data_IF_210261162178
#
_entry.id   IF_210261162178
#
_cell.length_a   1.000
_cell.length_b   1.000
_cell.length_c   1.000
_cell.angle_alpha   90.00
_cell.angle_beta   90.00
_cell.angle_gamma   90.00
#
_symmetry.space_group_name_H-M   'P 1'
#
loop_
_entity.id
_entity.type
_entity.pdbx_description
1 polymer ?
#
# COMPACT_ATOMS: atom_id res chain seq x y z
N UNK A 1 -10.89 -29.21 -65.09
CA UNK A 1 -10.89 -30.00 -63.67
C UNK A 1 -10.24 -28.56 -62.74
N UNK A 2 -11.54 -28.23 -62.10
CA UNK A 2 -10.88 -26.70 -61.17
C UNK A 2 -10.69 -27.26 -59.25
N UNK A 3 -9.38 -26.71 -59.38
CA UNK A 3 -8.90 -27.99 -58.21
C UNK A 3 -8.97 -26.61 -57.42
N UNK A 4 -10.15 -26.27 -56.96
CA UNK A 4 -10.12 -25.17 -55.30
C UNK A 4 -9.43 -25.87 -54.50
N UNK A 5 -8.56 -25.22 -54.29
CA UNK A 5 -7.83 -25.50 -52.91
C UNK A 5 -8.64 -24.92 -51.61
N UNK A 6 -8.80 -25.98 -50.41
CA UNK A 6 -9.88 -25.79 -49.78
C UNK A 6 -9.09 -24.36 -48.13
N UNK A 7 -9.62 -23.19 -48.49
CA UNK A 7 -9.43 -22.49 -47.56
C UNK A 7 -9.68 -22.92 -46.33
N UNK A 8 -8.14 -23.40 -45.63
CA UNK A 8 -8.90 -23.58 -44.16
C UNK A 8 -9.15 -22.34 -43.29
N UNK A 9 -10.50 -22.16 -43.38
CA UNK A 9 -10.92 -21.23 -41.97
C UNK A 9 -10.51 -21.42 -40.74
N UNK A 10 -9.54 -20.38 -40.28
CA UNK A 10 -9.04 -20.12 -39.36
C UNK A 10 -9.53 -20.25 -38.04
N UNK A 11 -10.14 -20.92 -37.32
CA UNK A 11 -10.73 -20.55 -36.07
C UNK A 11 -10.48 -20.05 -34.99
N UNK A 12 -11.10 -19.16 -33.73
CA UNK A 12 -10.83 -18.52 -32.93
C UNK A 12 -9.31 -19.67 -32.04
N UNK A 13 -9.86 -20.98 -31.74
CA UNK A 13 -9.13 -21.27 -30.79
C UNK A 13 -7.36 -21.72 -31.71
N UNK A 14 -7.38 -21.71 -33.19
CA UNK A 14 -6.10 -21.74 -33.94
C UNK A 14 -5.76 -20.26 -33.74
N UNK A 15 -5.94 -18.95 -33.12
CA UNK A 15 -5.48 -17.86 -33.23
C UNK A 15 -5.53 -18.13 -31.47
N UNK A 16 -5.40 -18.12 -30.63
CA UNK A 16 -5.20 -18.62 -29.27
C UNK A 16 -3.99 -19.83 -28.47
N UNK A 17 -4.21 -20.69 -30.08
CA UNK A 17 -3.32 -21.70 -29.72
C UNK A 17 -1.95 -21.29 -30.26
N UNK A 18 -1.88 -20.76 -31.30
CA UNK A 18 -0.90 -19.19 -31.94
C UNK A 18 -0.37 -18.69 -30.62
N UNK A 19 -0.91 -18.07 -30.32
CA UNK A 19 -0.61 -17.25 -29.24
C UNK A 19 -0.01 -17.70 -28.14
N UNK A 20 -0.48 -18.39 -27.36
CA UNK A 20 -0.21 -19.21 -26.59
C UNK A 20 1.15 -19.90 -26.83
N UNK A 21 1.32 -20.79 -27.97
CA UNK A 21 3.17 -21.06 -28.38
C UNK A 21 3.62 -19.45 -28.55
N UNK A 22 3.14 -18.60 -29.05
CA UNK A 22 4.10 -17.23 -29.29
C UNK A 22 5.22 -17.08 -27.85
N UNK A 23 3.81 -16.65 -26.89
CA UNK A 23 4.04 -16.33 -25.59
C UNK A 23 5.17 -17.76 -24.56
N UNK A 24 4.92 -18.76 -25.23
CA UNK A 24 5.93 -19.99 -24.29
C UNK A 24 6.78 -19.97 -25.41
N UNK A 25 7.26 -19.92 -26.53
CA UNK A 25 8.47 -19.38 -27.58
C UNK A 25 9.56 -18.42 -26.99
N UNK A 26 8.82 -16.89 -26.53
CA UNK A 26 9.22 -16.27 -25.88
C UNK A 26 9.68 -16.21 -24.55
N UNK A 27 9.25 -17.68 -23.50
CA UNK A 27 9.96 -17.65 -22.50
C UNK A 27 8.66 -16.22 -21.13
N UNK A 28 7.67 -15.06 -21.86
CA UNK A 28 6.63 -14.57 -22.04
C UNK A 28 5.86 -14.84 -20.55
N UNK A 29 5.71 -16.11 -20.26
CA UNK A 29 4.53 -17.13 -19.16
C UNK A 29 5.12 -16.45 -17.70
N UNK A 30 6.98 -16.72 -18.13
CA UNK A 30 7.36 -16.55 -16.75
C UNK A 30 8.08 -15.14 -16.86
N UNK A 31 7.57 -14.06 -17.17
CA UNK A 31 8.00 -12.95 -17.08
C UNK A 31 7.24 -12.06 -15.75
N UNK A 32 8.02 -11.37 -15.03
CA UNK A 32 7.57 -10.65 -14.12
C UNK A 32 6.21 -10.07 -13.96
N UNK A 33 5.99 -9.47 -15.51
CA UNK A 33 4.42 -8.77 -15.86
C UNK A 33 3.67 -9.76 -15.28
N UNK A 34 3.44 -11.05 -16.23
CA UNK A 34 2.46 -11.86 -16.25
C UNK A 34 2.40 -12.61 -14.93
N UNK A 35 3.51 -12.58 -13.91
CA UNK A 35 3.32 -13.51 -13.16
C UNK A 35 2.81 -12.39 -12.07
N UNK A 36 3.11 -11.30 -11.67
CA UNK A 36 2.19 -10.47 -10.70
C UNK A 36 1.19 -9.95 -11.75
N UNK A 37 0.50 -10.00 -12.93
CA UNK A 37 -0.91 -9.65 -13.88
C UNK A 37 -1.86 -10.53 -13.25
N UNK A 38 -1.01 -12.04 -12.79
CA UNK A 38 -1.81 -12.93 -12.74
C UNK A 38 -2.54 -12.80 -11.05
N UNK A 39 -2.05 -11.54 -10.43
CA UNK A 39 -1.95 -11.97 -9.07
C UNK A 39 -3.50 -10.85 -8.71
N UNK A 40 -4.41 -11.28 -9.49
CA UNK A 40 -5.96 -10.26 -9.13
C UNK A 40 -5.98 -10.21 -7.52
N UNK A 41 -6.25 -8.73 -7.04
CA UNK A 41 -6.99 -8.93 -5.62
C UNK A 41 -8.04 -9.72 -5.42
N UNK A 42 -8.32 -10.74 -4.41
CA UNK A 42 -9.45 -11.15 -4.10
C UNK A 42 -10.21 -10.25 -3.26
N UNK A 43 -10.96 -11.17 -2.32
CA UNK A 43 -11.27 -10.60 -0.78
C UNK A 43 -10.29 -10.92 0.30
N UNK A 44 -9.01 -10.71 -0.30
CA UNK A 44 -8.23 -11.38 0.69
C UNK A 44 -8.25 -10.18 2.05
N UNK A 45 -7.59 -10.72 2.77
CA UNK A 45 -6.84 -9.79 4.33
C UNK A 45 -5.40 -9.44 3.71
N UNK A 46 -5.44 -7.65 3.95
CA UNK A 46 -3.33 -7.29 3.62
C UNK A 46 -2.82 -8.09 4.33
N UNK A 47 -2.50 -8.95 5.32
CA UNK A 47 -1.72 -10.31 5.34
C UNK A 47 -0.89 -10.96 3.99
N UNK A 48 -2.63 -11.81 3.27
CA UNK A 48 -2.66 -12.97 2.46
C UNK A 48 -2.38 -12.46 1.65
N UNK A 49 -2.77 -11.49 1.25
CA UNK A 49 -2.25 -10.79 -0.12
C UNK A 49 -0.61 -10.29 -0.09
N UNK A 50 -0.27 -9.65 1.13
CA UNK A 50 1.45 -9.53 0.97
C UNK A 50 1.99 -10.68 0.66
N UNK A 51 1.14 -11.93 1.55
CA UNK A 51 2.12 -12.98 1.38
C UNK A 51 2.10 -13.96 0.21
N UNK A 52 0.67 -13.92 -0.65
CA UNK A 52 0.79 -14.04 -2.42
C UNK A 52 1.86 -13.27 -3.19
N UNK A 53 2.00 -12.07 -2.30
CA UNK A 53 2.70 -11.36 -3.21
C UNK A 53 4.25 -11.47 -3.48
N UNK A 54 4.58 -11.86 -2.06
CA UNK A 54 5.76 -12.36 -1.62
C UNK A 54 6.13 -13.85 -2.66
N UNK A 55 5.33 -14.50 -2.44
CA UNK A 55 5.53 -15.83 -3.22
C UNK A 55 5.72 -15.91 -4.64
N UNK A 56 4.95 -14.76 -5.35
CA UNK A 56 5.19 -14.68 -7.03
C UNK A 56 6.48 -14.03 -7.04
N UNK A 57 6.76 -12.64 -6.04
CA UNK A 57 8.43 -12.56 -6.00
C UNK A 57 9.36 -13.71 -6.20
N UNK A 58 9.18 -14.72 -5.31
CA UNK A 58 10.07 -15.98 -5.15
C UNK A 58 9.65 -17.22 -6.28
N UNK A 59 8.86 -17.14 -7.42
CA UNK A 59 8.96 -17.82 -8.42
C UNK A 59 9.28 -17.03 -9.80
N UNK A 60 9.87 -15.65 -9.80
CA UNK A 60 10.75 -14.95 -10.82
C UNK A 60 12.10 -15.77 -10.48
N UNK A 61 12.74 -15.81 -12.20
CA UNK A 61 14.01 -15.84 -11.81
C UNK A 61 15.32 -15.21 -11.08
N UNK A 62 16.26 -15.46 -10.79
CA UNK A 62 16.91 -14.77 -9.94
C UNK A 62 17.69 -13.44 -10.99
N UNK A 63 17.78 -13.24 -12.38
CA UNK A 63 18.34 -12.14 -12.66
C UNK A 63 16.77 -11.33 -12.57
N UNK A 64 15.36 -11.88 -12.85
CA UNK A 64 14.51 -10.66 -12.71
C UNK A 64 14.53 -9.97 -11.49
N UNK A 65 14.58 -11.10 -10.46
CA UNK A 65 14.30 -10.70 -8.77
C UNK A 65 15.03 -9.26 -8.97
N UNK A 66 16.39 -9.41 -9.15
CA UNK A 66 17.45 -8.44 -9.31
C UNK A 66 17.31 -7.14 -10.07
N UNK A 67 16.21 -7.22 -10.64
CA UNK A 67 16.11 -5.99 -12.02
C UNK A 67 14.97 -4.63 -11.36
N UNK A 68 15.29 -3.89 -11.80
CA UNK A 68 14.79 -2.14 -11.87
C UNK A 68 13.78 -2.42 -12.44
N UNK A 69 12.92 -3.84 -13.63
CA UNK A 69 11.68 -3.40 -13.55
C UNK A 69 10.83 -4.18 -12.49
N UNK A 70 11.70 -5.35 -12.01
CA UNK A 70 10.91 -5.76 -10.81
C UNK A 70 10.61 -4.92 -9.90
N UNK A 71 12.03 -3.75 -8.98
CA UNK A 71 11.68 -3.04 -8.59
C UNK A 71 10.53 -2.01 -8.43
N UNK A 72 10.23 -1.33 -9.64
CA UNK A 72 8.81 -0.84 -9.68
C UNK A 72 8.06 -1.72 -10.00
N UNK A 73 7.70 -2.56 -10.13
CA UNK A 73 6.59 -3.58 -10.47
C UNK A 73 5.97 -3.75 -8.83
N UNK A 74 7.29 -3.83 -7.79
CA UNK A 74 7.16 -4.12 -6.47
C UNK A 74 6.50 -2.44 -5.72
N UNK A 75 6.98 -1.23 -6.07
CA UNK A 75 6.55 -0.26 -5.68
C UNK A 75 5.08 -0.27 -6.15
N UNK A 76 4.74 -0.05 -7.48
CA UNK A 76 3.73 -0.12 -8.40
C UNK A 76 2.10 -0.86 -7.33
N UNK A 77 2.71 -2.28 -7.31
CA UNK A 77 1.70 -2.81 -6.29
C UNK A 77 1.68 -2.66 -5.12
N UNK A 78 2.54 -2.35 -4.44
CA UNK A 78 1.92 -2.31 -3.02
C UNK A 78 1.53 -0.67 -2.91
N UNK A 79 1.89 0.39 -3.79
CA UNK A 79 1.12 1.45 -3.72
C UNK A 79 -0.51 1.12 -4.43
N UNK A 80 -0.50 0.61 -5.05
CA UNK A 80 -2.22 0.32 -5.73
C UNK A 80 -2.84 -0.52 -4.23
N UNK A 81 -2.53 -1.80 -4.30
CA UNK A 81 -3.19 -2.63 -3.34
C UNK A 81 -3.09 -2.77 -2.32
N UNK A 82 -1.81 -2.65 -1.25
CA UNK A 82 -1.63 -1.96 -0.06
C UNK A 82 -1.39 -0.64 0.29
N UNK A 83 -2.34 -0.07 -0.03
CA UNK A 83 -1.76 1.50 0.28
C UNK A 83 -1.31 2.03 1.66
N UNK A 84 -1.98 1.36 2.84
CA UNK A 84 -1.94 1.22 4.23
C UNK A 84 -0.64 1.17 4.53
N UNK A 85 -0.42 0.13 4.08
CA UNK A 85 1.17 -0.67 3.63
C UNK A 85 2.24 0.56 3.08
N UNK A 86 1.79 0.82 2.25
CA UNK A 86 3.03 1.79 1.22
C UNK A 86 3.16 2.96 2.09
N UNK A 87 2.20 3.55 3.23
CA UNK A 87 2.21 4.71 3.23
C UNK A 87 3.81 4.48 4.65
N UNK A 88 3.39 3.26 5.45
CA UNK A 88 4.57 3.13 6.11
C UNK A 88 6.04 2.74 5.54
N UNK A 89 5.57 1.66 4.55
CA UNK A 89 6.73 1.29 3.91
C UNK A 89 7.38 2.04 3.21
N UNK A 90 7.34 2.88 2.42
CA UNK A 90 7.83 3.88 1.14
C UNK A 90 9.38 4.87 1.60
N UNK A 91 8.89 5.01 2.83
CA UNK A 91 10.37 6.06 3.44
C UNK A 91 11.39 5.12 3.37
N UNK A 92 11.50 3.66 4.79
CA UNK A 92 12.06 2.95 4.43
C UNK A 92 12.82 1.66 3.47
N UNK A 93 11.88 2.10 2.26
CA UNK A 93 12.48 1.17 0.95
C UNK A 93 13.50 1.36 0.08
N UNK A 94 13.94 2.54 0.03
CA UNK A 94 14.48 3.65 -0.70
C UNK A 94 15.82 2.42 -0.97
N UNK A 95 16.30 2.49 -0.09
CA UNK A 95 18.04 1.57 -0.23
C UNK A 95 17.87 0.07 -0.24
N UNK A 96 16.56 -0.29 -0.02
CA UNK A 96 16.79 -1.74 0.34
C UNK A 96 17.13 -2.34 -1.53
N UNK A 97 17.20 -3.59 -1.39
CA UNK A 97 17.24 -4.79 -2.50
C UNK A 97 15.90 -4.99 -2.41
N UNK A 98 15.48 -5.95 -3.75
CA UNK A 98 13.45 -5.78 -4.29
C UNK A 98 14.01 -7.43 -2.98
N UNK A 99 14.47 -8.02 -2.67
CA UNK A 99 14.54 -9.09 -1.95
C UNK A 99 13.77 -9.17 0.07
N UNK A 100 14.57 -7.56 0.24
CA UNK A 100 14.35 -7.05 1.38
C UNK A 100 13.19 -6.16 1.27
N UNK A 101 12.67 -5.59 0.20
CA UNK A 101 11.69 -4.70 -0.07
C UNK A 101 10.20 -5.54 0.12
N UNK A 102 10.15 -6.93 -0.34
CA UNK A 102 9.06 -7.53 -0.40
C UNK A 102 9.13 -8.39 1.24
N UNK A 103 10.07 -8.61 1.85
CA UNK A 103 10.74 -9.09 3.61
C UNK A 103 9.55 -8.17 4.32
N UNK A 104 9.84 -6.74 4.28
CA UNK A 104 9.47 -5.62 4.98
C UNK A 104 8.30 -5.28 4.28
N UNK A 105 7.61 -5.48 3.52
CA UNK A 105 6.47 -5.52 2.94
C UNK A 105 5.37 -6.13 3.79
N UNK A 106 5.82 -7.49 3.60
CA UNK A 106 5.03 -8.52 4.44
C UNK A 106 4.95 -8.05 5.75
N UNK A 107 5.82 -8.22 6.35
CA UNK A 107 6.50 -7.78 7.47
C UNK A 107 5.22 -6.38 8.36
N UNK A 108 5.30 -5.41 7.50
CA UNK A 108 4.28 -4.16 7.69
C UNK A 108 3.23 -4.55 7.54
N UNK A 109 2.68 -5.64 6.75
CA UNK A 109 1.58 -6.05 6.21
C UNK A 109 1.06 -7.03 7.88
N UNK A 110 2.05 -7.20 8.24
CA UNK A 110 1.39 -8.54 9.62
C UNK A 110 0.90 -7.61 10.52
N UNK A 111 1.88 -6.40 10.96
CA UNK A 111 1.86 -5.23 11.58
C UNK A 111 0.22 -4.24 11.74
N UNK A 112 -0.21 -4.13 10.26
CA UNK A 112 -0.87 -3.15 9.96
C UNK A 112 -2.39 -4.16 10.16
N UNK A 113 -2.65 -5.55 9.69
CA UNK A 113 -3.13 -6.29 9.87
C UNK A 113 -3.71 -6.39 11.28
N UNK A 114 -2.59 -6.80 12.23
CA UNK A 114 -2.89 -6.78 13.45
C UNK A 114 -3.86 -5.29 14.34
N UNK A 115 -3.50 -4.19 13.90
CA UNK A 115 -3.88 -2.75 14.33
C UNK A 115 -5.58 -3.35 13.66
N UNK A 116 -5.86 -3.42 12.79
CA UNK A 116 -7.18 -3.82 12.14
C UNK A 116 -8.16 -4.57 13.29
N UNK A 117 -7.26 -5.93 13.92
CA UNK A 117 -7.92 -6.37 14.80
C UNK A 117 -8.36 -6.30 16.19
N UNK A 118 -6.97 -5.41 16.79
CA UNK A 118 -6.86 -4.91 18.17
C UNK A 118 -7.88 -3.71 18.29
N UNK A 119 -8.15 -2.88 17.01
CA UNK A 119 -9.36 -1.47 16.85
C UNK A 119 -10.74 -2.22 16.66
N UNK A 120 -10.76 -3.41 16.15
CA UNK A 120 -11.91 -4.10 16.62
C UNK A 120 -12.70 -4.44 17.71
N UNK A 121 -11.48 -4.88 18.31
CA UNK A 121 -11.76 -5.19 19.83
C UNK A 121 -12.02 -4.52 21.04
N UNK A 122 -11.68 -3.22 20.88
CA UNK A 122 -11.26 -2.02 21.87
C UNK A 122 -13.02 -1.19 21.22
N UNK A 123 -13.69 -1.06 20.49
CA UNK A 123 -15.12 -0.84 19.77
C UNK A 123 -16.05 -1.84 20.17
N UNK A 124 -15.61 -3.02 20.38
CA UNK A 124 -16.66 -3.95 20.88
C UNK A 124 -16.83 -4.24 22.28
N UNK A 125 -15.82 -3.96 22.48
CA UNK A 125 -15.88 -3.76 24.39
C UNK A 125 -16.92 -2.25 25.16
N UNK A 126 -17.24 -1.18 24.44
CA UNK A 126 -17.31 0.10 24.40
C UNK A 126 -18.83 -0.12 24.40
N UNK A 127 -19.55 -1.06 23.84
CA UNK A 127 -21.03 -0.79 23.88
C UNK A 127 -21.25 -1.05 25.56
N UNK A 128 -20.86 -0.63 26.62
CA UNK A 128 -21.31 -1.40 27.82
C UNK A 128 -21.24 0.33 28.64
N UNK A 129 -22.39 1.35 28.32
CA UNK A 129 -22.94 2.09 28.98
C UNK A 129 -21.95 2.91 29.58
N UNK A 130 -21.97 4.64 28.73
CA UNK A 130 -21.40 5.96 29.58
C UNK A 130 -22.09 6.46 30.73
N UNK A 131 -21.40 6.17 31.70
CA UNK A 131 -22.46 6.87 33.38
C UNK A 131 -22.13 8.26 32.45
N UNK A 132 -22.60 9.28 33.00
CA UNK A 132 -22.75 10.71 32.92
C UNK A 132 -21.28 10.91 33.90
N UNK A 133 -20.85 12.07 33.28
CA UNK A 133 -19.89 12.63 33.04
C UNK A 133 -20.12 13.59 34.05
N UNK A 134 -20.21 14.05 35.34
CA UNK A 134 -20.62 15.48 35.98
C UNK A 134 -19.57 16.31 35.75
N UNK A 135 -19.52 16.95 34.75
CA UNK A 135 -18.71 18.48 34.76
C UNK A 135 -18.61 19.25 35.87
N UNK A 136 -17.55 19.18 36.51
CA UNK A 136 -17.20 20.12 37.80
C UNK A 136 -17.30 21.19 37.43
N UNK A 137 -18.55 22.09 37.56
CA UNK A 137 -18.55 23.63 37.44
C UNK A 137 -17.16 24.24 38.29
N UNK A 138 -16.06 24.96 37.73
CA UNK A 138 -15.95 25.85 39.04
C UNK A 138 -16.47 27.45 39.03
N UNK A 139 -17.04 27.84 39.86
CA UNK A 139 -17.86 29.06 39.87
C UNK A 139 -16.86 29.59 40.68
N UNK A 140 -16.16 30.66 40.19
CA UNK A 140 -15.19 31.64 40.85
C UNK A 140 -15.83 33.17 40.69
N UNK A 141 -17.11 33.72 41.52
CA UNK A 141 -17.44 34.93 42.07
C UNK A 141 -16.49 36.08 41.48
N UNK A 142 -17.06 37.51 40.49
CA UNK A 142 -16.25 38.09 40.65
C UNK A 142 -16.54 39.41 41.80
N UNK A 143 -15.17 39.68 42.71
CA UNK A 143 -15.01 41.03 43.48
C UNK A 143 -13.47 41.34 43.22
N UNK A 144 -14.06 42.26 42.60
CA UNK A 144 -13.08 43.97 42.69
C UNK A 144 -12.11 44.16 43.34
N UNK A 145 -10.69 44.25 42.95
CA UNK A 145 -9.96 45.50 43.40
C UNK A 145 -9.09 46.43 41.98
N UNK A 146 -9.06 47.66 41.97
CA UNK A 146 -8.11 47.97 41.14
C UNK A 146 -6.94 48.21 41.83
N UNK A 147 -5.49 47.86 40.86
CA UNK A 147 -4.28 48.68 40.80
C UNK A 147 -3.80 48.60 39.73
N UNK A 148 -3.46 50.20 39.46
CA UNK A 148 -2.82 50.90 38.93
C UNK A 148 -1.53 50.57 38.04
N UNK A 149 -1.11 51.56 37.04
CA UNK A 149 -0.39 51.53 35.76
C UNK A 149 1.07 51.22 36.14
N UNK A 150 2.36 51.00 35.41
CA UNK A 150 2.95 51.68 34.09
C UNK A 150 4.26 50.48 33.38
N UNK A 151 4.28 50.84 32.22
CA UNK A 151 5.51 50.25 31.66
C UNK A 151 6.10 48.99 31.63
N UNK A 152 6.39 48.46 30.38
CA UNK A 152 7.16 48.77 29.23
C UNK A 152 7.55 47.21 28.11
N UNK A 153 7.38 47.65 26.91
CA UNK A 153 8.44 46.86 25.82
C UNK A 153 8.28 45.37 25.96
N UNK A 154 8.32 44.62 25.23
CA UNK A 154 8.77 44.38 23.91
C UNK A 154 8.45 43.21 23.04
N UNK A 155 8.19 43.10 21.96
CA UNK A 155 8.06 42.55 20.98
C UNK A 155 9.21 41.44 20.24
N UNK A 156 8.86 40.26 20.47
CA UNK A 156 9.58 39.38 19.75
C UNK A 156 8.71 38.54 18.96
N UNK A 157 8.39 39.11 17.41
CA UNK A 157 8.35 38.24 16.23
C UNK A 157 9.73 37.89 15.79
N UNK A 158 9.35 36.42 15.64
CA UNK A 158 10.70 35.66 14.66
C UNK A 158 9.66 35.19 13.60
N UNK A 159 9.81 35.69 12.70
CA UNK A 159 9.44 34.99 10.98
C UNK A 159 10.76 34.43 10.53
N UNK A 160 10.57 33.02 10.31
CA UNK A 160 11.43 32.22 9.19
C UNK A 160 10.49 32.00 8.24
N UNK A 161 10.31 32.15 7.01
CA UNK A 161 9.55 31.40 5.85
C UNK A 161 10.47 30.73 5.21
N UNK A 162 10.19 29.85 4.65
CA UNK A 162 10.74 29.42 3.44
C UNK A 162 9.64 28.79 2.27
N UNK A 163 9.79 29.61 1.07
CA UNK A 163 8.99 28.78 0.24
C UNK A 163 9.75 28.20 -0.71
N UNK A 164 9.59 27.26 -1.32
CA UNK A 164 10.13 26.53 -2.36
C UNK A 164 9.69 26.74 -3.85
N UNK A 165 10.32 27.13 -4.93
CA UNK A 165 9.94 27.40 -6.02
C UNK A 165 9.87 26.18 -6.96
#
# INVERSE_FOLDING_TARGET
MDGSIPTKQITWVDMLNAIFKNLEMHDCLHNPLTIFASMSPENDSIESFARRFRNSFYRLSRNDRTSSTVQFMITDWCSRHLPRVWTIAEPVLFNLRNDQRIEKIVQIAKQVNRWNDESCKFQKNSADSPLPLTLASSHTDPNLYPIDDTQVEQAFVSNHGVCYC
#
